data_IF_961107634491
#
_entry.id   IF_961107634491
#
_cell.length_a   1.000
_cell.length_b   1.000
_cell.length_c   1.000
_cell.angle_alpha   90.00
_cell.angle_beta   90.00
_cell.angle_gamma   90.00
#
_symmetry.space_group_name_H-M   'P 1'
#
loop_
_entity.id
_entity.type
_entity.pdbx_description
1 polymer ?
#
# COMPACT_ATOMS: atom_id res chain seq x y z
N UNK A 1 10.02 14.00 4.92
CA UNK A 1 10.52 13.22 6.05
C UNK A 1 11.82 13.71 6.68
N UNK A 2 12.08 13.26 7.78
CA UNK A 2 13.47 13.46 8.02
C UNK A 2 13.90 12.25 8.53
N UNK A 3 15.51 12.22 7.22
CA UNK A 3 15.95 11.14 7.13
C UNK A 3 16.85 11.01 7.96
N UNK A 4 17.83 12.34 8.21
CA UNK A 4 18.64 11.99 9.41
C UNK A 4 18.04 11.69 10.75
N UNK A 5 16.96 12.17 10.93
CA UNK A 5 16.62 11.41 12.35
C UNK A 5 15.83 10.15 12.16
N UNK A 6 15.85 9.92 11.04
CA UNK A 6 15.31 8.63 10.90
C UNK A 6 16.53 7.48 10.91
N UNK A 7 17.41 7.91 10.22
CA UNK A 7 19.01 7.07 10.36
C UNK A 7 19.52 7.45 11.56
N UNK A 8 19.12 7.65 12.39
CA UNK A 8 20.04 8.22 13.84
C UNK A 8 19.12 7.06 14.50
N UNK A 9 17.67 7.08 14.51
CA UNK A 9 16.64 6.03 15.39
C UNK A 9 17.40 4.27 14.69
N UNK A 10 17.51 4.30 13.64
CA UNK A 10 17.94 2.89 13.06
C UNK A 10 19.42 2.59 13.81
N UNK A 11 20.24 3.46 13.42
CA UNK A 11 21.54 3.45 14.13
C UNK A 11 21.43 2.88 15.49
N UNK A 12 21.03 3.60 16.46
CA UNK A 12 21.10 2.78 17.91
C UNK A 12 19.81 1.50 17.81
N UNK A 13 19.34 1.31 16.92
CA UNK A 13 18.42 -0.22 16.69
C UNK A 13 19.27 -0.86 16.29
N UNK A 14 20.52 -0.45 15.57
CA UNK A 14 20.96 -1.69 15.26
C UNK A 14 22.60 -2.20 16.47
N UNK A 15 22.71 -0.62 16.92
CA UNK A 15 23.83 -1.10 18.25
C UNK A 15 22.98 -2.24 19.40
N UNK A 16 21.51 -1.80 19.52
CA UNK A 16 21.31 -2.31 20.47
C UNK A 16 21.27 -4.12 20.08
N UNK A 17 20.71 -4.43 18.28
CA UNK A 17 20.53 -5.18 18.20
C UNK A 17 21.77 -6.43 17.78
N UNK A 18 22.94 -6.02 17.65
CA UNK A 18 24.41 -6.25 17.78
C UNK A 18 24.91 -6.34 19.07
N UNK A 19 24.85 -5.94 19.82
CA UNK A 19 25.79 -5.73 21.23
C UNK A 19 26.17 -6.77 21.81
N UNK A 20 25.28 -7.95 21.99
CA UNK A 20 26.31 -9.01 22.60
C UNK A 20 26.84 -9.91 20.98
N UNK A 21 26.98 -10.01 19.85
CA UNK A 21 27.33 -10.73 18.90
C UNK A 21 28.97 -10.96 19.16
N UNK A 22 29.45 -12.11 19.27
CA UNK A 22 30.83 -12.24 19.27
C UNK A 22 31.77 -11.99 17.59
N UNK A 23 32.76 -11.18 17.87
CA UNK A 23 33.12 -10.07 17.12
C UNK A 23 33.75 -10.70 15.86
N UNK A 24 33.46 -12.17 15.59
CA UNK A 24 34.28 -12.50 14.15
C UNK A 24 33.62 -13.50 13.56
N UNK A 25 34.08 -13.48 11.91
CA UNK A 25 34.29 -13.71 11.13
C UNK A 25 32.60 -13.78 10.25
N UNK A 26 32.12 -13.02 10.06
CA UNK A 26 30.52 -13.01 9.40
C UNK A 26 31.04 -12.17 8.59
N UNK A 27 30.71 -12.04 6.97
CA UNK A 27 30.72 -10.68 5.99
C UNK A 27 29.69 -9.83 6.34
N UNK A 28 29.98 -8.36 7.06
CA UNK A 28 28.90 -7.23 7.43
C UNK A 28 29.09 -7.15 9.23
N UNK A 29 30.33 -7.75 9.76
CA UNK A 29 30.23 -8.01 11.15
C UNK A 29 31.63 -6.81 11.96
N UNK A 30 31.40 -5.59 11.26
CA UNK A 30 32.20 -4.69 11.53
C UNK A 30 31.38 -3.45 11.98
N UNK A 31 31.74 -2.75 13.20
CA UNK A 31 31.30 -1.46 13.62
C UNK A 31 31.19 0.11 12.65
N UNK A 32 32.20 -0.81 11.09
CA UNK A 32 31.68 0.00 10.30
C UNK A 32 30.85 0.09 9.48
N UNK A 33 29.80 -0.48 9.82
CA UNK A 33 28.53 -0.90 9.06
C UNK A 33 27.22 -0.37 9.11
N UNK A 34 27.07 0.04 10.63
CA UNK A 34 25.69 0.18 10.70
C UNK A 34 25.03 1.67 10.51
N UNK A 35 25.94 2.55 10.61
CA UNK A 35 25.44 3.92 10.07
C UNK A 35 25.27 4.02 8.66
N UNK A 36 26.19 3.12 7.69
CA UNK A 36 25.95 3.26 6.47
C UNK A 36 24.58 1.90 6.55
N UNK A 37 24.09 1.31 6.81
CA UNK A 37 22.76 0.79 6.86
C UNK A 37 22.04 1.84 7.28
N UNK A 38 22.16 2.01 8.23
CA UNK A 38 21.10 3.00 8.40
C UNK A 38 20.48 4.13 8.03
N UNK A 39 21.56 4.76 7.43
CA UNK A 39 21.34 5.97 5.96
C UNK A 39 20.67 5.05 5.00
N UNK A 40 21.13 3.90 4.53
CA UNK A 40 20.24 3.18 3.01
C UNK A 40 18.89 2.76 3.44
N UNK A 41 18.48 2.11 5.05
CA UNK A 41 17.10 1.64 5.23
C UNK A 41 16.64 3.12 5.30
N UNK A 42 16.79 4.13 5.79
CA UNK A 42 16.07 5.36 6.18
C UNK A 42 16.00 5.52 4.21
N UNK A 43 16.98 5.97 3.51
CA UNK A 43 16.69 6.05 1.87
C UNK A 43 15.29 5.08 1.78
N UNK A 44 15.58 3.98 1.65
CA UNK A 44 14.50 3.03 0.97
C UNK A 44 13.21 3.25 1.96
N UNK A 45 13.14 3.48 3.45
CA UNK A 45 11.80 3.86 3.51
C UNK A 45 11.46 5.58 3.22
N UNK A 46 11.99 6.59 2.94
CA UNK A 46 11.96 8.05 2.58
C UNK A 46 11.51 7.69 1.49
N UNK A 47 12.16 6.98 0.45
CA UNK A 47 12.07 7.57 -0.96
C UNK A 47 11.20 6.23 -1.80
N UNK A 48 11.05 5.16 -1.41
CA UNK A 48 10.37 4.18 -1.59
C UNK A 48 9.09 4.02 -0.98
N UNK A 49 9.60 3.00 0.33
CA UNK A 49 8.04 2.05 0.78
C UNK A 49 7.30 3.50 1.41
N UNK A 50 7.84 4.51 2.20
CA UNK A 50 6.63 5.61 2.14
C UNK A 50 6.81 6.76 1.57
N UNK A 51 6.96 6.69 0.21
CA UNK A 51 7.19 8.04 -0.70
C UNK A 51 5.42 8.49 -0.97
N UNK A 52 4.61 7.88 -0.94
CA UNK A 52 3.28 7.82 -0.64
C UNK A 52 2.52 8.91 0.05
N UNK A 53 3.11 9.47 1.42
CA UNK A 53 2.96 10.24 2.13
C UNK A 53 3.55 11.61 1.46
N UNK A 54 3.91 11.72 0.55
CA UNK A 54 4.28 13.28 -0.39
C UNK A 54 3.25 13.44 -1.34
N UNK A 55 2.59 12.49 -1.49
CA UNK A 55 1.57 12.05 -2.73
C UNK A 55 0.11 12.43 -2.41
N UNK A 56 -0.48 13.64 -2.70
CA UNK A 56 -1.74 13.46 -2.47
C UNK A 56 -2.57 12.83 -3.59
N UNK A 57 -3.30 11.91 -2.90
CA UNK A 57 -3.98 10.43 -4.17
C UNK A 57 -5.17 11.18 -4.79
N UNK A 58 -5.77 12.32 -4.70
CA UNK A 58 -6.82 12.73 -4.65
C UNK A 58 -6.44 13.55 -6.17
N UNK A 59 -5.42 13.91 -6.33
CA UNK A 59 -4.55 14.91 -7.26
C UNK A 59 -4.03 14.26 -8.49
N UNK A 60 -4.26 12.77 -7.95
CA UNK A 60 -3.96 11.97 -9.31
C UNK A 60 -5.23 11.36 -10.47
N UNK A 61 -6.00 11.22 -9.72
CA UNK A 61 -7.54 11.30 -10.40
C UNK A 61 -8.02 12.01 -11.70
N UNK A 62 -7.48 13.26 -11.92
CA UNK A 62 -7.68 14.07 -13.28
C UNK A 62 -8.94 13.65 -13.70
N UNK A 63 -10.33 13.88 -13.25
CA UNK A 63 -11.51 13.20 -14.06
C UNK A 63 -11.54 13.76 -15.61
N UNK A 64 -11.84 12.97 -16.22
CA UNK A 64 -12.42 13.62 -17.61
C UNK A 64 -13.85 13.27 -18.19
N UNK A 65 -14.83 14.23 -18.51
CA UNK A 65 -16.35 14.30 -18.93
C UNK A 65 -16.32 13.31 -19.76
N UNK A 66 -17.63 12.70 -19.39
CA UNK A 66 -17.89 11.63 -20.30
C UNK A 66 -19.64 12.19 -20.87
N UNK A 67 -19.62 12.20 -22.26
CA UNK A 67 -20.81 12.34 -22.93
C UNK A 67 -21.84 11.43 -22.86
N UNK A 68 -21.75 10.28 -22.79
CA UNK A 68 -22.85 8.92 -22.47
C UNK A 68 -22.55 8.48 -20.83
N UNK A 69 -23.64 8.11 -20.78
CA UNK A 69 -24.04 6.99 -19.91
C UNK A 69 -22.73 5.95 -20.10
N UNK A 70 -22.14 5.55 -18.88
CA UNK A 70 -21.30 4.41 -19.38
C UNK A 70 -21.51 3.49 -18.07
N UNK A 71 -21.03 2.03 -18.64
CA UNK A 71 -21.55 1.06 -17.66
C UNK A 71 -20.15 0.80 -16.40
N UNK A 72 -19.91 0.05 -15.44
CA UNK A 72 -18.76 -0.82 -14.61
C UNK A 72 -17.77 -0.51 -15.34
N UNK A 73 -16.70 -0.09 -15.04
CA UNK A 73 -15.24 0.25 -15.06
C UNK A 73 -14.61 -1.11 -13.62
N UNK A 74 -14.09 -1.98 -14.45
CA UNK A 74 -12.98 -2.87 -13.58
C UNK A 74 -11.58 -3.07 -13.73
N UNK A 75 -10.92 -2.68 -12.92
CA UNK A 75 -9.30 -2.57 -13.31
C UNK A 75 -9.12 -3.74 -11.91
N UNK A 76 -8.61 -4.94 -12.53
CA UNK A 76 -8.40 -5.86 -11.69
C UNK A 76 -6.64 -6.38 -11.78
N UNK A 77 -6.45 -7.48 -10.43
CA UNK A 77 -4.68 -7.64 -10.34
C UNK A 77 -3.58 -6.69 -10.25
N UNK A 78 -4.08 -5.23 -9.97
CA UNK A 78 -3.27 -4.18 -9.67
C UNK A 78 -2.11 -4.30 -8.40
N UNK A 79 -0.82 -5.26 -8.43
CA UNK A 79 0.09 -5.32 -7.76
C UNK A 79 0.59 -4.19 -6.62
N UNK A 80 0.54 -4.55 -5.32
CA UNK A 80 0.79 -3.40 -4.46
C UNK A 80 1.66 -4.09 -2.94
N UNK A 81 2.90 -3.32 -2.63
CA UNK A 81 3.43 -3.32 -1.81
C UNK A 81 3.06 -2.40 -0.29
N UNK A 82 2.87 -2.81 0.86
CA UNK A 82 2.52 -1.97 1.54
C UNK A 82 3.56 -2.79 3.00
N UNK A 83 3.53 -1.36 3.85
CA UNK A 83 4.44 -1.80 5.45
C UNK A 83 2.89 -2.05 5.95
N UNK A 84 3.07 -2.78 6.94
CA UNK A 84 2.09 -3.20 8.23
C UNK A 84 2.88 -2.14 9.25
N UNK A 85 2.05 -1.12 9.70
CA UNK A 85 2.14 -0.20 10.84
C UNK A 85 2.39 -0.33 11.90
N UNK A 86 2.38 -1.71 12.17
CA UNK A 86 2.65 -2.58 13.51
C UNK A 86 3.85 -3.28 13.70
N UNK A 87 4.56 -3.68 13.00
CA UNK A 87 5.42 -4.13 12.92
C UNK A 87 6.94 -3.73 11.65
N UNK A 88 6.54 -2.82 10.55
CA UNK A 88 7.03 -2.15 9.77
C UNK A 88 7.76 -3.54 8.65
N UNK A 89 6.75 -4.75 8.84
CA UNK A 89 6.74 -5.87 7.91
C UNK A 89 6.07 -5.42 6.43
N UNK A 90 7.35 -5.61 5.81
CA UNK A 90 6.05 -5.45 4.10
C UNK A 90 4.66 -6.83 4.29
N UNK A 91 3.50 -6.36 3.41
CA UNK A 91 2.57 -6.85 3.42
C UNK A 91 2.37 -6.50 1.47
N UNK A 92 1.68 -7.71 0.75
CA UNK A 92 2.22 -7.60 -0.29
C UNK A 92 1.11 -8.36 -1.49
N UNK A 93 0.36 -7.99 -2.44
CA UNK A 93 -1.13 -8.45 -2.81
C UNK A 93 -1.52 -7.60 -4.12
N UNK A 94 -2.47 -7.86 -4.33
CA UNK A 94 -3.42 -7.56 -5.79
C UNK A 94 -4.50 -6.76 -5.30
N UNK A 95 -4.64 -5.66 -5.45
CA UNK A 95 -6.13 -4.44 -5.73
C UNK A 95 -6.36 -4.73 -6.91
N UNK A 96 -8.24 -5.03 -6.61
CA UNK A 96 -9.11 -5.07 -7.35
C UNK A 96 -9.95 -3.55 -7.49
N UNK A 97 -10.02 -3.02 -8.28
CA UNK A 97 -11.46 -1.69 -8.67
C UNK A 97 -11.78 -1.50 -9.35
N UNK A 98 -13.25 -1.19 -8.66
CA UNK A 98 -14.16 -1.37 -9.72
C UNK A 98 -15.00 0.11 -9.27
N UNK A 99 -15.90 0.58 -10.43
CA UNK A 99 -16.48 2.33 -10.38
C UNK A 99 -17.56 1.88 -11.29
N UNK A 100 -18.64 2.66 -11.07
CA UNK A 100 -19.79 2.85 -11.98
C UNK A 100 -19.93 4.01 -11.66
N UNK A 101 -18.95 4.91 -13.18
CA UNK A 101 -19.02 6.49 -13.50
C UNK A 101 -20.45 7.16 -13.33
N UNK A 102 -20.23 8.70 -13.62
CA UNK A 102 -21.38 9.22 -13.19
C UNK A 102 -20.57 10.84 -13.54
N UNK A 103 -21.19 10.85 -14.93
CA UNK A 103 -20.42 12.15 -16.12
C UNK A 103 -19.33 12.28 -16.48
N UNK A 104 -17.98 11.69 -15.71
CA UNK A 104 -17.08 11.01 -15.68
C UNK A 104 -16.15 9.88 -15.60
N UNK A 105 -14.90 9.82 -16.39
CA UNK A 105 -13.93 8.68 -16.04
C UNK A 105 -12.71 9.26 -15.82
N UNK A 106 -12.08 8.04 -15.39
CA UNK A 106 -10.68 8.81 -15.09
C UNK A 106 -10.03 7.11 -15.99
N UNK A 107 -8.28 8.02 -16.30
CA UNK A 107 -7.63 7.32 -16.72
C UNK A 107 -7.09 5.78 -15.90
N UNK A 108 -6.72 4.74 -16.63
CA UNK A 108 -6.49 3.71 -15.64
C UNK A 108 -4.81 3.57 -14.99
N UNK A 109 -4.19 4.69 -15.37
CA UNK A 109 -2.63 4.47 -15.03
C UNK A 109 -2.66 5.68 -13.82
N UNK A 110 -4.20 6.21 -13.65
CA UNK A 110 -4.13 7.54 -12.43
C UNK A 110 -4.57 6.75 -11.39
N UNK A 111 -5.88 5.25 -11.19
CA UNK A 111 -6.16 4.28 -10.60
C UNK A 111 -5.19 3.68 -9.76
N UNK A 112 -4.13 3.02 -10.45
CA UNK A 112 -2.88 2.36 -10.46
C UNK A 112 -2.35 2.98 -9.01
N UNK A 113 -1.71 5.09 -9.60
CA UNK A 113 -1.06 5.51 -9.01
C UNK A 113 -1.20 5.32 -7.67
N UNK A 114 -2.71 6.05 -7.68
CA UNK A 114 -3.96 6.07 -6.07
C UNK A 114 -3.28 5.05 -5.87
N UNK A 115 -3.56 3.79 -6.03
CA UNK A 115 -2.88 2.27 -5.21
C UNK A 115 -2.01 2.52 -4.61
N UNK A 116 -0.80 2.71 -5.65
CA UNK A 116 0.70 3.23 -4.99
C UNK A 116 0.64 4.12 -4.04
N UNK A 117 0.24 5.31 -4.39
CA UNK A 117 0.34 6.51 -2.90
C UNK A 117 -0.20 6.40 -2.23
N UNK A 118 -1.22 5.43 -1.68
CA UNK A 118 -1.99 4.95 -0.46
C UNK A 118 -0.95 3.86 -0.11
N UNK A 119 -0.51 3.21 -0.97
CA UNK A 119 0.00 1.36 -0.45
C UNK A 119 1.27 1.71 0.18
N UNK A 120 1.96 2.70 -0.63
CA UNK A 120 3.41 3.41 0.11
C UNK A 120 3.51 4.26 0.96
N UNK A 121 2.90 3.46 2.44
CA UNK A 121 2.81 4.28 3.28
C UNK A 121 2.22 2.86 4.87
N UNK A 122 2.66 3.56 5.98
CA UNK A 122 2.13 2.82 7.00
C UNK A 122 0.91 2.39 7.35
N UNK A 123 0.42 1.95 7.02
CA UNK A 123 -1.24 1.55 6.92
C UNK A 123 -1.44 0.01 7.18
N UNK A 124 -2.94 -0.13 7.86
CA UNK A 124 -3.45 -1.66 7.66
C UNK A 124 -4.38 -1.80 6.09
N UNK A 125 -4.47 -3.26 5.96
CA UNK A 125 -4.79 -3.51 4.89
C UNK A 125 -6.48 -2.81 4.57
N UNK A 126 -7.05 -3.09 6.00
CA UNK A 126 -8.38 -2.22 5.83
C UNK A 126 -8.39 -1.01 5.98
N UNK A 127 -7.72 -0.34 6.56
CA UNK A 127 -7.26 1.14 6.11
C UNK A 127 -7.10 1.82 4.84
N UNK A 128 -6.17 1.00 4.35
CA UNK A 128 -5.85 0.99 3.01
C UNK A 128 -6.67 0.51 2.45
N UNK A 129 -7.75 -0.07 2.22
CA UNK A 129 -8.82 -0.76 1.23
C UNK A 129 -10.05 0.45 1.38
N UNK A 130 -10.45 1.17 2.36
CA UNK A 130 -10.91 2.20 2.91
C UNK A 130 -10.46 3.62 1.73
N UNK A 131 -9.14 3.61 2.38
CA UNK A 131 -8.49 4.95 1.67
C UNK A 131 -8.53 5.02 0.25
N UNK A 132 -8.59 3.97 -0.52
CA UNK A 132 -8.61 3.64 -2.22
C UNK A 132 -10.42 4.27 -2.13
N UNK A 133 -11.45 3.47 -1.73
CA UNK A 133 -12.47 3.91 -1.89
C UNK A 133 -12.91 4.83 -2.27
N UNK A 134 -12.68 5.57 -0.79
CA UNK A 134 -13.17 7.35 -0.09
C UNK A 134 -12.55 7.97 -1.29
N UNK A 135 -11.18 7.75 -1.52
CA UNK A 135 -10.16 8.45 -2.81
C UNK A 135 -11.11 8.62 -4.21
N UNK A 136 -11.78 7.40 -4.66
CA UNK A 136 -12.39 7.45 -5.47
C UNK A 136 -13.61 7.67 -5.50
N UNK A 137 -14.34 7.79 -4.40
CA UNK A 137 -15.73 8.34 -4.35
C UNK A 137 -15.54 9.91 -4.36
N UNK A 138 -14.37 10.38 -3.54
CA UNK A 138 -14.54 11.78 -3.11
C UNK A 138 -13.94 12.69 -4.87
N UNK A 139 -13.13 12.31 -5.10
CA UNK A 139 -12.57 12.76 -6.83
C UNK A 139 -13.32 12.17 -8.14
N UNK A 140 -14.66 11.46 -8.22
CA UNK A 140 -15.04 10.99 -8.86
C UNK A 140 -16.33 10.84 -8.54
N UNK A 141 -16.63 11.02 -7.65
CA UNK A 141 -18.60 11.07 -7.26
C UNK A 141 -19.01 10.17 -7.90
N UNK A 142 -18.68 8.81 -8.10
CA UNK A 142 -19.29 7.65 -9.18
C UNK A 142 -20.70 7.33 -8.22
N UNK A 143 -21.34 6.70 -9.17
CA UNK A 143 -23.21 5.69 -9.14
C UNK A 143 -22.54 4.90 -7.76
N UNK A 144 -21.46 4.05 -7.81
CA UNK A 144 -20.90 2.67 -6.76
C UNK A 144 -19.42 3.13 -7.26
N UNK A 145 -18.46 2.52 -5.74
CA UNK A 145 -17.15 1.94 -5.34
C UNK A 145 -17.12 0.55 -5.32
N UNK A 146 -15.99 -0.40 -5.88
CA UNK A 146 -15.92 -1.76 -4.92
C UNK A 146 -14.18 -1.33 -4.97
N UNK A 147 -13.88 -1.38 -3.64
CA UNK A 147 -12.54 -1.93 -3.26
C UNK A 147 -12.53 -3.44 -2.72
N UNK A 148 -11.24 -4.04 -3.90
CA UNK A 148 -10.89 -5.12 -2.80
C UNK A 148 -9.37 -5.26 -2.68
N UNK A 149 -9.01 -5.53 -2.13
CA UNK A 149 -7.51 -6.24 -1.65
C UNK A 149 -7.35 -7.38 -1.08
N UNK A 150 -6.39 -8.11 -1.66
CA UNK A 150 -5.80 -9.24 -0.94
C UNK A 150 -4.62 -9.64 -1.28
N UNK A 151 -4.10 -9.90 0.47
CA UNK A 151 -2.53 -9.59 0.25
C UNK A 151 -2.22 -10.29 1.40
N UNK A 152 -0.54 -10.99 1.66
CA UNK A 152 -0.05 -11.83 2.42
C UNK A 152 0.59 -10.75 3.14
N UNK A 153 0.85 -11.37 4.64
CA UNK A 153 1.75 -10.16 5.34
C UNK A 153 2.47 -10.81 6.09
N UNK A 154 3.72 -10.00 5.84
CA UNK A 154 4.95 -10.85 6.21
C UNK A 154 5.38 -10.70 8.08
N UNK A 155 4.21 -10.64 8.68
CA UNK A 155 4.20 -10.13 9.90
C UNK A 155 3.23 -11.36 10.62
N UNK A 156 2.57 -12.17 10.20
CA UNK A 156 1.82 -13.34 10.27
C UNK A 156 2.98 -15.00 9.24
N UNK A 157 3.54 -14.22 8.11
CA UNK A 157 4.34 -15.25 7.48
C UNK A 157 5.68 -15.47 8.03
N UNK A 158 6.26 -14.42 8.87
CA UNK A 158 7.82 -15.04 8.63
C UNK A 158 8.29 -14.88 10.40
N UNK A 159 7.49 -14.30 10.86
CA UNK A 159 7.27 -14.58 12.88
C UNK A 159 6.02 -15.51 13.63
N UNK A 160 6.04 -14.78 14.82
CA UNK A 160 4.81 -15.16 15.09
C UNK A 160 4.32 -16.55 15.53
N UNK A 161 3.06 -16.31 14.50
CA UNK A 161 2.42 -18.07 13.95
C UNK A 161 2.93 -18.58 13.27
N UNK A 162 3.85 -18.07 12.17
CA UNK A 162 4.71 -18.69 11.01
C UNK A 162 3.50 -19.23 9.80
N UNK A 163 2.40 -18.35 9.16
CA UNK A 163 0.91 -19.01 8.62
C UNK A 163 1.86 -18.49 7.04
N UNK A 164 2.96 -19.11 6.28
CA UNK A 164 3.47 -18.57 4.96
C UNK A 164 2.26 -18.39 3.56
N UNK A 165 1.67 -19.61 3.49
CA UNK A 165 0.32 -19.65 2.71
C UNK A 165 -1.43 -18.60 2.96
N UNK A 166 -1.20 -17.74 4.02
CA UNK A 166 -2.52 -17.31 4.34
C UNK A 166 -2.38 -16.20 3.49
N UNK A 167 -3.48 -15.82 3.42
CA UNK A 167 -4.32 -14.76 2.60
C UNK A 167 -5.27 -13.91 3.12
N UNK A 168 -5.32 -12.39 3.65
CA UNK A 168 -6.35 -11.63 3.93
C UNK A 168 -7.14 -11.07 2.76
N UNK A 169 -8.02 -11.33 2.84
CA UNK A 169 -9.04 -10.16 2.19
C UNK A 169 -9.66 -9.24 2.98
N UNK A 170 -10.04 -7.71 1.96
CA UNK A 170 -10.75 -6.73 2.48
C UNK A 170 -11.34 -6.48 1.55
N UNK A 171 -12.49 -5.75 1.64
CA UNK A 171 -13.47 -5.30 0.97
C UNK A 171 -13.87 -3.76 1.19
N UNK A 172 -13.96 -3.07 0.72
CA UNK A 172 -14.61 -1.52 0.98
C UNK A 172 -15.83 -1.53 0.14
N UNK A 173 -17.15 -1.26 0.03
CA UNK A 173 -18.04 -0.89 -1.06
C UNK A 173 -18.57 1.06 -0.55
N UNK A 174 -19.33 1.51 -1.74
CA UNK A 174 -19.81 2.42 -1.71
C UNK A 174 -20.51 2.80 -2.47
N UNK A 175 -22.05 3.05 -1.92
CA UNK A 175 -22.87 3.96 -3.22
C UNK A 175 -23.80 2.54 -3.20
N UNK A 176 -25.32 3.07 -3.83
CA UNK A 176 -26.37 2.23 -3.75
C UNK A 176 -26.19 0.64 -4.75
N UNK A 177 -25.48 0.66 -5.39
CA UNK A 177 -25.00 -0.25 -6.67
C UNK A 177 -24.21 -0.86 -6.46
N UNK A 178 -23.14 -1.41 -5.53
CA UNK A 178 -22.02 -1.49 -5.17
C UNK A 178 -22.34 -3.15 -4.99
N UNK A 179 -23.30 -3.74 -4.86
CA UNK A 179 -23.55 -4.86 -4.58
C UNK A 179 -23.40 -5.69 -6.10
N UNK A 180 -24.45 -5.22 -7.88
CA UNK A 180 -23.56 -5.48 -8.94
C UNK A 180 -22.54 -5.40 -9.05
N UNK A 181 -21.65 -4.63 -8.76
CA UNK A 181 -20.11 -4.32 -8.97
C UNK A 181 -19.44 -5.50 -8.49
N UNK A 182 -19.71 -6.04 -7.13
CA UNK A 182 -19.15 -6.70 -6.46
C UNK A 182 -18.69 -8.36 -6.71
N UNK A 183 -19.66 -8.66 -8.15
CA UNK A 183 -19.44 -9.52 -8.66
C UNK A 183 -18.61 -9.41 -9.90
N UNK A 184 -18.50 -8.70 -10.39
CA UNK A 184 -17.07 -8.20 -11.54
C UNK A 184 -16.01 -8.11 -10.93
N UNK A 185 -16.09 -7.46 -9.68
CA UNK A 185 -14.63 -7.02 -8.68
C UNK A 185 -14.01 -8.24 -8.69
N UNK A 186 -14.79 -9.32 -7.73
CA UNK A 186 -14.41 -10.68 -6.97
C UNK A 186 -14.39 -11.30 -8.29
N UNK A 187 -14.90 -11.53 -9.49
CA UNK A 187 -14.65 -12.46 -10.72
C UNK A 187 -15.45 -13.63 -10.27
N UNK A 188 -16.72 -13.63 -9.34
CA UNK A 188 -17.36 -15.08 -9.04
C UNK A 188 -18.93 -14.23 -9.56
#
# INVERSE_FOLDING_TARGET
>A
MNRERMAEGIRTFLEGLLADRPAAGAPGAGPTDAARIAERVAAAFADDLCGGYAIDPAALLRPMPLDTAAGPVVLRDLRFVSLCAHHLLPYEGVAHVGFVPRGCHVGLGALARVVDALARRLTLQESLTAAIADTLERGLAPRAVVVVLEARHGCLAHRGARQPDHRLTTIERRGETAAELDRLVLGR
#
